data_IF_750970282682
#
_entry.id   IF_750970282682
#
_cell.length_a   1.000
_cell.length_b   1.000
_cell.length_c   1.000
_cell.angle_alpha   90.00
_cell.angle_beta   90.00
_cell.angle_gamma   90.00
#
_symmetry.space_group_name_H-M   'P 1'
#
loop_
_entity.id
_entity.type
_entity.pdbx_description
1 polymer ?
#
# COMPACT_ATOMS: atom_id res chain seq x y z
N UNK A 1 25.04 84.37 -13.60
CA UNK A 1 25.58 85.39 -14.38
C UNK A 1 25.69 84.43 -15.62
N UNK A 2 25.44 85.42 -16.59
CA UNK A 2 25.48 85.78 -18.23
C UNK A 2 26.54 85.63 -18.44
N UNK A 3 27.21 85.96 -19.89
CA UNK A 3 26.78 85.80 -20.85
C UNK A 3 27.85 85.40 -22.00
N UNK A 4 28.16 84.46 -23.11
CA UNK A 4 27.77 85.47 -24.64
C UNK A 4 28.34 84.86 -25.74
N UNK A 5 27.82 84.19 -26.68
CA UNK A 5 27.62 84.31 -28.02
C UNK A 5 29.24 84.51 -28.74
N UNK A 6 29.07 83.87 -30.29
CA UNK A 6 28.87 84.30 -30.76
C UNK A 6 29.95 83.15 -32.14
N UNK A 7 29.28 82.62 -32.99
CA UNK A 7 28.78 83.25 -34.88
C UNK A 7 30.08 82.14 -35.74
N UNK A 8 28.94 82.04 -36.50
CA UNK A 8 28.94 82.33 -38.44
C UNK A 8 30.15 81.24 -38.83
N UNK A 9 30.15 80.76 -39.94
CA UNK A 9 29.15 80.96 -41.20
C UNK A 9 29.50 79.99 -42.11
N UNK A 10 28.72 79.55 -42.80
CA UNK A 10 28.34 78.58 -44.28
C UNK A 10 29.49 78.80 -45.26
N UNK A 11 29.75 78.66 -46.41
CA UNK A 11 28.45 77.62 -46.98
C UNK A 11 29.54 76.92 -48.46
N UNK A 12 28.34 75.94 -48.93
CA UNK A 12 28.41 75.37 -49.81
C UNK A 12 29.30 74.33 -50.11
N UNK A 13 28.90 73.11 -50.96
CA UNK A 13 29.35 72.64 -52.69
C UNK A 13 28.66 71.22 -51.92
N UNK A 14 27.55 70.88 -52.54
CA UNK A 14 27.34 70.30 -54.03
C UNK A 14 27.40 68.84 -54.32
N UNK A 15 26.32 68.28 -54.92
CA UNK A 15 26.39 67.14 -56.08
C UNK A 15 26.59 65.76 -55.57
N UNK A 16 25.98 64.93 -55.33
CA UNK A 16 25.60 63.95 -55.95
C UNK A 16 24.57 62.57 -55.57
N UNK A 17 23.44 62.43 -55.87
CA UNK A 17 23.20 61.34 -55.78
C UNK A 17 23.18 60.20 -56.79
N UNK A 18 23.50 58.82 -55.80
CA UNK A 18 22.55 57.98 -56.86
C UNK A 18 21.82 56.67 -55.78
N UNK A 19 21.17 55.94 -55.98
CA UNK A 19 19.71 55.71 -56.12
C UNK A 19 19.28 54.84 -54.84
N UNK A 20 18.45 55.32 -53.87
CA UNK A 20 17.70 54.24 -53.02
C UNK A 20 17.03 53.54 -53.64
N UNK A 21 16.98 52.32 -54.11
CA UNK A 21 16.27 50.93 -54.32
C UNK A 21 17.00 49.63 -54.22
N UNK A 22 17.20 49.20 -53.31
CA UNK A 22 17.87 47.50 -52.66
C UNK A 22 18.16 47.43 -51.59
N UNK A 23 17.03 47.84 -50.59
CA UNK A 23 17.33 47.33 -48.81
C UNK A 23 15.73 47.28 -48.06
N UNK A 24 15.10 46.53 -49.15
CA UNK A 24 13.41 46.61 -48.30
C UNK A 24 12.95 45.35 -48.62
N UNK A 25 13.56 44.62 -49.50
CA UNK A 25 13.56 42.97 -49.21
C UNK A 25 14.24 41.85 -48.09
N UNK A 26 14.90 42.12 -47.33
CA UNK A 26 15.84 41.62 -46.39
C UNK A 26 15.45 40.94 -45.15
N UNK A 27 14.59 42.19 -44.90
CA UNK A 27 13.54 41.82 -42.99
C UNK A 27 12.53 41.84 -42.80
N UNK A 28 11.95 40.98 -44.18
CA UNK A 28 10.53 40.05 -44.16
C UNK A 28 10.52 39.06 -44.22
N UNK A 29 11.57 38.14 -43.97
CA UNK A 29 11.55 36.57 -43.99
C UNK A 29 12.00 36.15 -42.82
N UNK A 30 12.94 36.72 -41.75
CA UNK A 30 13.23 36.77 -40.46
C UNK A 30 12.04 36.56 -38.94
N UNK A 31 10.63 37.16 -39.61
CA UNK A 31 9.70 36.63 -38.58
C UNK A 31 8.62 35.45 -38.88
N UNK A 32 8.69 35.09 -39.49
CA UNK A 32 7.87 33.64 -40.11
C UNK A 32 8.34 32.27 -39.46
N UNK A 33 9.63 32.63 -38.63
CA UNK A 33 9.61 31.08 -37.46
C UNK A 33 9.39 30.84 -36.11
N UNK A 34 8.35 30.07 -35.64
CA UNK A 34 8.54 29.89 -34.53
C UNK A 34 7.29 30.29 -33.63
N UNK A 35 6.18 30.86 -33.84
CA UNK A 35 4.86 30.33 -33.36
C UNK A 35 4.80 29.23 -32.83
N UNK A 36 5.55 28.18 -32.05
CA UNK A 36 5.25 27.48 -31.41
C UNK A 36 4.31 27.37 -31.10
N UNK A 37 2.82 27.13 -31.09
CA UNK A 37 1.37 26.71 -30.23
C UNK A 37 1.88 26.13 -29.42
N UNK A 38 2.32 26.17 -28.08
CA UNK A 38 2.82 25.94 -26.72
C UNK A 38 1.18 25.15 -26.85
N UNK A 39 1.19 24.14 -26.87
CA UNK A 39 -0.21 23.54 -26.75
C UNK A 39 -0.64 23.64 -25.04
N UNK A 40 -1.32 24.21 -24.41
CA UNK A 40 -1.67 24.24 -22.92
C UNK A 40 -2.23 22.71 -22.67
N UNK A 41 -1.46 22.17 -22.12
CA UNK A 41 -1.76 20.76 -21.62
C UNK A 41 -2.90 20.59 -21.05
N UNK A 42 -3.62 19.63 -21.87
CA UNK A 42 -5.06 19.50 -21.17
C UNK A 42 -5.47 18.68 -20.04
N UNK A 43 -5.88 19.28 -18.94
CA UNK A 43 -5.41 19.15 -17.41
C UNK A 43 -6.05 17.31 -17.49
N UNK A 44 -5.15 16.82 -16.66
CA UNK A 44 -5.19 15.31 -16.73
C UNK A 44 -6.71 14.79 -16.16
N UNK A 45 -6.85 13.95 -16.77
CA UNK A 45 -8.10 13.05 -16.15
C UNK A 45 -8.02 12.05 -15.35
N UNK A 46 -9.47 12.30 -14.20
CA UNK A 46 -9.40 11.59 -12.74
C UNK A 46 -10.18 10.47 -13.25
N UNK A 47 -9.67 9.13 -12.99
CA UNK A 47 -10.69 8.04 -12.93
C UNK A 47 -10.61 7.12 -11.34
N UNK A 48 -11.66 6.68 -11.31
CA UNK A 48 -12.13 6.06 -9.87
C UNK A 48 -12.66 4.57 -10.69
N UNK A 49 -12.43 3.40 -10.15
CA UNK A 49 -12.46 2.54 -10.42
C UNK A 49 -12.40 1.50 -8.99
N UNK A 50 -13.11 0.26 -9.16
CA UNK A 50 -12.97 -0.48 -7.96
C UNK A 50 -13.50 -2.03 -8.69
N UNK A 51 -13.22 -2.85 -7.64
CA UNK A 51 -12.86 -4.58 -7.70
C UNK A 51 -13.34 -5.06 -6.14
N UNK A 52 -14.17 -6.23 -6.24
CA UNK A 52 -14.47 -6.70 -4.82
C UNK A 52 -13.36 -8.14 -4.91
N UNK A 53 -12.60 -8.34 -4.25
CA UNK A 53 -11.59 -9.40 -3.97
C UNK A 53 -11.16 -9.60 -2.60
N UNK A 54 -10.79 -10.86 -1.98
CA UNK A 54 -10.87 -11.20 -0.42
C UNK A 54 -11.83 -10.93 0.28
N UNK A 55 -12.71 -10.61 0.32
CA UNK A 55 -13.83 -10.57 0.62
C UNK A 55 -13.94 -8.82 1.20
N UNK A 56 -13.36 -7.86 0.41
CA UNK A 56 -13.14 -6.65 0.60
C UNK A 56 -13.34 -5.75 -0.83
N UNK A 57 -13.63 -4.71 -0.68
CA UNK A 57 -13.37 -3.50 -2.04
C UNK A 57 -11.97 -3.39 -2.19
N UNK A 58 -11.35 -3.15 -3.54
CA UNK A 58 -10.35 -2.56 -3.51
C UNK A 58 -10.41 -1.42 -4.89
N UNK A 59 -9.83 -0.11 -4.07
CA UNK A 59 -10.41 0.72 -4.82
C UNK A 59 -8.67 1.41 -5.00
N UNK A 60 -8.98 2.53 -6.33
CA UNK A 60 -7.98 3.00 -7.44
C UNK A 60 -8.70 4.15 -7.78
N UNK A 61 -7.99 5.32 -7.60
CA UNK A 61 -8.39 6.04 -7.92
C UNK A 61 -7.10 7.03 -8.90
N UNK A 62 -6.85 7.25 -9.85
CA UNK A 62 -6.06 7.76 -10.80
C UNK A 62 -5.67 9.15 -11.47
N UNK A 63 -4.62 9.49 -11.96
CA UNK A 63 -4.58 10.90 -12.78
C UNK A 63 -3.81 10.61 -14.48
N UNK A 64 -4.01 11.03 -15.16
CA UNK A 64 -3.56 10.92 -16.28
C UNK A 64 -3.90 11.92 -17.48
N UNK A 65 -3.24 11.82 -19.02
CA UNK A 65 -3.66 12.70 -19.94
C UNK A 65 -4.96 11.81 -21.03
N UNK A 66 -4.93 10.92 -20.60
CA UNK A 66 -6.27 9.73 -21.77
C UNK A 66 -6.95 8.60 -20.39
N UNK A 67 -7.91 9.14 -20.69
CA UNK A 67 -9.11 8.38 -20.17
C UNK A 67 -9.25 6.65 -20.45
N UNK A 68 -9.18 6.39 -21.80
CA UNK A 68 -8.99 5.21 -22.47
C UNK A 68 -7.49 4.28 -21.78
N UNK A 69 -6.85 4.85 -21.59
CA UNK A 69 -5.65 4.34 -21.16
C UNK A 69 -6.12 4.09 -19.61
N UNK A 70 -6.33 5.27 -19.23
CA UNK A 70 -6.49 4.57 -17.16
C UNK A 70 -7.57 3.68 -16.76
N UNK A 71 -8.33 3.75 -18.02
CA UNK A 71 -9.66 2.39 -18.28
C UNK A 71 -8.50 0.96 -18.35
N UNK A 72 -8.40 0.97 -19.26
CA UNK A 72 -7.21 0.04 -19.59
C UNK A 72 -6.17 -0.35 -18.31
N UNK A 73 -5.67 0.56 -18.21
CA UNK A 73 -4.74 0.02 -16.90
C UNK A 73 -5.15 -0.02 -15.14
N UNK A 74 -6.57 0.22 -15.56
CA UNK A 74 -7.22 0.42 -14.16
C UNK A 74 -7.77 -1.22 -14.09
N UNK A 75 -8.45 -1.70 -15.16
CA UNK A 75 -9.08 -2.66 -15.34
C UNK A 75 -7.77 -4.00 -15.24
N UNK A 76 -6.89 -4.08 -15.68
CA UNK A 76 -5.34 -5.00 -15.62
C UNK A 76 -5.53 -4.53 -13.86
N UNK A 77 -5.18 -3.69 -13.26
CA UNK A 77 -4.64 -4.03 -11.64
C UNK A 77 -5.99 -4.54 -11.08
N UNK A 78 -6.93 -4.54 -11.65
CA UNK A 78 -8.27 -5.14 -10.99
C UNK A 78 -8.39 -6.48 -11.24
N UNK A 79 -7.88 -7.16 -12.21
CA UNK A 79 -7.85 -8.77 -12.73
C UNK A 79 -6.64 -8.96 -12.15
N UNK A 80 -5.36 -8.31 -11.55
CA UNK A 80 -4.41 -8.61 -11.09
C UNK A 80 -4.96 -8.90 -9.26
N UNK A 81 -6.14 -7.97 -8.57
CA UNK A 81 -6.67 -8.61 -7.23
C UNK A 81 -7.05 -9.43 -7.36
N UNK A 82 -7.48 -9.55 -8.43
CA UNK A 82 -8.80 -10.83 -8.46
C UNK A 82 -7.71 -11.99 -8.28
N UNK A 83 -6.89 -12.11 -9.23
CA UNK A 83 -6.33 -13.44 -9.53
C UNK A 83 -5.34 -13.75 -7.71
N UNK A 84 -5.06 -12.61 -7.46
CA UNK A 84 -4.37 -12.68 -5.96
C UNK A 84 -4.99 -13.54 -5.38
N UNK A 85 -6.59 -12.64 -4.73
CA UNK A 85 -7.42 -13.82 -4.37
C UNK A 85 -7.82 -14.69 -4.72
N UNK A 86 -8.22 -15.47 -6.24
CA UNK A 86 -7.68 -17.12 -6.10
C UNK A 86 -6.57 -17.20 -5.54
N UNK A 87 -5.74 -17.11 -5.87
CA UNK A 87 -4.16 -17.79 -5.75
C UNK A 87 -4.26 -18.10 -4.14
N UNK A 88 -4.79 -16.91 -3.00
CA UNK A 88 -4.67 -16.55 -1.27
C UNK A 88 -5.71 -17.24 -1.00
N UNK A 89 -7.05 -17.53 -1.18
CA UNK A 89 -8.41 -17.73 -0.89
C UNK A 89 -8.17 -19.39 0.30
N UNK A 90 -8.67 -19.00 1.47
CA UNK A 90 -9.08 -20.14 2.07
C UNK A 90 -10.45 -20.60 1.37
N UNK A 91 -11.37 -19.72 0.79
CA UNK A 91 -12.41 -20.61 0.31
C UNK A 91 -12.84 -21.07 -1.07
N UNK A 92 -11.71 -20.65 -1.44
CA UNK A 92 -11.70 -21.40 -3.05
C UNK A 92 -11.06 -22.72 -3.31
N UNK A 93 -12.20 -23.66 -3.31
CA UNK A 93 -11.56 -25.22 -3.09
C UNK A 93 -10.28 -25.38 -3.80
N UNK A 94 -10.23 -25.00 -4.92
CA UNK A 94 -8.88 -25.50 -5.92
C UNK A 94 -7.99 -23.82 -6.29
N UNK A 95 -7.81 -23.15 -5.18
CA UNK A 95 -6.71 -22.10 -5.07
C UNK A 95 -5.56 -23.23 -4.33
N UNK A 96 -3.99 -22.51 -4.67
CA UNK A 96 -2.87 -22.64 -4.02
C UNK A 96 -2.88 -22.98 -2.79
N UNK A 97 -3.21 -22.18 -2.16
CA UNK A 97 -3.34 -21.63 -0.53
C UNK A 97 -4.14 -23.11 0.11
N UNK A 98 -5.76 -22.96 -0.22
CA UNK A 98 -6.61 -24.53 -0.13
C UNK A 98 -5.85 -25.61 -0.44
N UNK A 99 -5.21 -25.64 -1.53
CA UNK A 99 -4.47 -27.43 -1.65
C UNK A 99 -3.37 -27.42 -0.83
N UNK A 100 -2.28 -26.25 -0.58
CA UNK A 100 -1.78 -26.82 0.56
C UNK A 100 -2.16 -26.88 1.78
N UNK A 101 -3.08 -26.21 2.25
CA UNK A 101 -3.74 -26.36 3.64
C UNK A 101 -4.97 -27.98 3.79
N UNK A 102 -4.73 -28.36 2.72
CA UNK A 102 -5.13 -29.63 2.26
C UNK A 102 -4.60 -30.47 2.51
N UNK A 103 -3.48 -30.63 1.52
CA UNK A 103 -2.89 -31.82 1.16
C UNK A 103 -1.08 -31.80 1.51
N UNK A 104 -0.56 -30.39 2.41
CA UNK A 104 0.78 -30.67 2.57
C UNK A 104 1.09 -31.31 4.09
N UNK A 105 0.16 -31.74 4.70
CA UNK A 105 0.14 -32.94 5.71
C UNK A 105 1.03 -33.91 4.89
N UNK A 106 0.45 -34.46 4.20
CA UNK A 106 0.52 -36.01 3.64
C UNK A 106 1.38 -36.04 2.41
N UNK A 107 1.63 -34.76 1.94
CA UNK A 107 3.01 -35.03 1.08
C UNK A 107 3.15 -33.77 0.75
N UNK A 108 4.39 -33.21 -0.21
CA UNK A 108 4.73 -32.39 -0.55
C UNK A 108 3.98 -31.90 -1.52
N UNK A 109 3.67 -30.45 -1.79
CA UNK A 109 2.59 -29.69 -2.74
C UNK A 109 3.37 -28.98 -3.12
N UNK A 110 3.20 -29.11 -4.32
CA UNK A 110 4.13 -28.45 -5.71
C UNK A 110 3.05 -26.93 -5.78
N UNK A 111 3.81 -25.45 -5.68
CA UNK A 111 2.98 -24.14 -5.91
C UNK A 111 4.23 -23.61 -7.29
N UNK A 112 3.08 -22.58 -7.54
CA UNK A 112 3.74 -21.88 -7.99
C UNK A 112 5.06 -20.74 -7.59
N UNK A 113 6.03 -20.50 -8.70
CA UNK A 113 6.99 -19.73 -8.00
C UNK A 113 6.63 -18.68 -7.24
N UNK A 114 5.41 -17.88 -7.74
CA UNK A 114 5.14 -16.53 -6.96
C UNK A 114 4.79 -16.93 -5.56
N UNK A 115 3.76 -17.75 -5.54
CA UNK A 115 3.47 -18.30 -4.28
C UNK A 115 4.72 -18.60 -3.28
N UNK A 116 5.15 -19.74 -3.77
CA UNK A 116 6.65 -20.19 -3.33
C UNK A 116 7.41 -18.86 -2.55
N UNK A 117 7.73 -17.56 -3.13
CA UNK A 117 8.24 -16.59 -3.50
C UNK A 117 7.66 -15.55 -1.81
N UNK A 118 6.10 -16.06 -1.80
CA UNK A 118 5.68 -15.14 -0.79
C UNK A 118 5.63 -16.04 0.22
N UNK A 119 5.34 -17.25 0.21
CA UNK A 119 5.55 -18.16 1.85
C UNK A 119 7.32 -17.87 2.22
N UNK A 120 8.18 -17.96 1.66
CA UNK A 120 9.53 -17.95 2.20
C UNK A 120 9.63 -16.30 2.95
N UNK A 121 9.30 -15.42 1.90
CA UNK A 121 8.63 -13.87 2.75
C UNK A 121 7.94 -13.99 4.06
N UNK A 122 7.18 -14.68 4.18
CA UNK A 122 6.24 -14.73 5.41
C UNK A 122 7.17 -15.48 6.58
N UNK A 123 8.17 -16.71 6.12
CA UNK A 123 8.49 -17.35 6.95
C UNK A 123 9.70 -16.35 7.50
N UNK A 124 10.44 -15.35 6.76
CA UNK A 124 10.94 -14.54 7.37
C UNK A 124 10.62 -13.63 7.75
N UNK A 125 9.47 -12.70 7.51
CA UNK A 125 8.86 -12.08 9.05
C UNK A 125 7.99 -12.76 10.18
N UNK A 126 8.23 -14.05 10.14
CA UNK A 126 8.12 -15.28 11.39
C UNK A 126 8.97 -15.02 12.11
N UNK A 127 10.38 -15.02 11.53
CA UNK A 127 11.82 -15.04 12.38
C UNK A 127 12.19 -13.80 12.85
N UNK A 128 11.84 -12.51 11.90
CA UNK A 128 12.05 -11.10 12.03
C UNK A 128 11.20 -10.90 13.14
N UNK A 129 10.23 -11.29 13.70
CA UNK A 129 8.81 -10.48 14.58
C UNK A 129 8.82 -11.61 15.68
N UNK A 130 9.80 -12.82 16.27
CA UNK A 130 9.41 -13.50 17.09
C UNK A 130 8.45 -14.08 17.49
N UNK A 131 7.79 -15.03 16.34
CA UNK A 131 6.96 -15.56 15.67
C UNK A 131 5.63 -14.66 16.67
N UNK A 132 5.60 -13.71 16.33
CA UNK A 132 4.63 -12.75 16.26
C UNK A 132 3.66 -12.30 15.14
N UNK A 133 4.14 -12.79 14.44
CA UNK A 133 3.28 -12.51 12.65
C UNK A 133 3.77 -14.12 12.59
N UNK A 134 2.61 -15.24 11.92
CA UNK A 134 2.81 -16.13 11.64
C UNK A 134 1.92 -16.58 10.50
N UNK A 135 1.97 -17.09 9.72
CA UNK A 135 0.88 -17.62 8.57
C UNK A 135 0.04 -18.71 9.08
N UNK A 136 0.79 -19.48 9.83
CA UNK A 136 0.15 -20.82 9.95
C UNK A 136 -1.12 -20.45 11.31
N UNK A 137 -1.53 -19.08 11.35
CA UNK A 137 -2.25 -19.30 12.75
C UNK A 137 -3.75 -19.93 12.44
N UNK A 138 -4.40 -19.93 10.92
CA UNK A 138 -5.48 -21.08 10.24
C UNK A 138 -6.48 -21.29 11.39
N UNK A 139 -5.56 -22.17 12.59
CA UNK A 139 -6.35 -23.17 13.25
C UNK A 139 -7.19 -22.10 14.35
N UNK A 140 -6.15 -21.09 14.86
CA UNK A 140 -6.55 -20.31 15.54
C UNK A 140 -7.92 -19.26 15.18
N UNK A 141 -7.79 -19.03 13.55
CA UNK A 141 -8.78 -18.31 13.35
C UNK A 141 -10.12 -19.23 12.91
N UNK A 142 -9.68 -20.28 13.20
CA UNK A 142 -10.92 -21.41 12.97
C UNK A 142 -11.55 -21.10 14.51
N UNK A 143 -10.62 -21.58 15.87
CA UNK A 143 -11.34 -22.09 16.72
C UNK A 143 -12.19 -21.03 17.34
N UNK A 144 -11.38 -19.43 17.39
CA UNK A 144 -11.88 -18.17 17.48
C UNK A 144 -13.52 -17.93 16.55
N UNK A 145 -13.01 -18.61 15.52
CA UNK A 145 -14.98 -18.65 14.52
C UNK A 145 -14.72 -17.39 14.10
N UNK A 146 -13.24 -16.41 13.72
CA UNK A 146 -13.35 -15.82 12.94
C UNK A 146 -13.20 -15.75 10.87
N UNK A 147 -13.16 -17.12 10.77
CA UNK A 147 -13.63 -17.54 9.09
C UNK A 147 -15.45 -17.46 9.49
N UNK A 148 -16.07 -17.80 9.87
CA UNK A 148 -17.50 -17.52 9.82
C UNK A 148 -18.11 -16.21 10.08
N UNK A 149 -17.01 -14.97 10.91
CA UNK A 149 -17.76 -13.76 10.87
C UNK A 149 -18.77 -13.52 12.26
N UNK A 150 -18.60 -14.56 13.02
CA UNK A 150 -19.24 -14.72 13.93
C UNK A 150 -18.82 -14.49 15.52
N UNK A 151 -17.59 -14.76 15.80
CA UNK A 151 -16.72 -14.76 16.61
C UNK A 151 -17.45 -15.58 18.03
N UNK A 152 -16.46 -16.26 18.24
CA UNK A 152 -16.91 -17.30 19.55
C UNK A 152 -15.83 -17.54 20.78
N UNK A 153 -15.90 -17.35 22.11
CA UNK A 153 -14.89 -17.36 22.69
C UNK A 153 -14.47 -19.32 23.05
N UNK A 154 -13.55 -19.72 22.82
CA UNK A 154 -13.16 -21.20 22.42
C UNK A 154 -13.03 -21.66 24.03
N UNK A 155 -12.94 -22.97 24.54
CA UNK A 155 -12.65 -23.62 25.61
C UNK A 155 -10.92 -23.26 25.50
N UNK A 156 -10.19 -23.36 26.76
CA UNK A 156 -8.68 -23.63 26.93
C UNK A 156 -8.38 -24.86 25.99
N UNK A 157 -8.51 -25.83 26.08
CA UNK A 157 -8.17 -26.76 25.54
C UNK A 157 -8.60 -26.82 24.16
N UNK A 158 -9.32 -26.03 23.50
CA UNK A 158 -9.15 -26.08 21.53
C UNK A 158 -8.33 -25.12 21.55
N UNK A 159 -7.51 -24.00 22.21
CA UNK A 159 -6.95 -22.99 22.10
C UNK A 159 -5.81 -24.03 21.92
N UNK A 160 -5.71 -24.20 23.16
CA UNK A 160 -4.12 -25.50 23.25
C UNK A 160 -3.63 -26.52 22.08
N UNK A 161 -4.79 -27.41 21.74
CA UNK A 161 -4.75 -27.99 20.37
C UNK A 161 -4.71 -27.52 19.16
N UNK A 162 -5.24 -25.77 19.13
CA UNK A 162 -4.79 -25.06 17.87
C UNK A 162 -3.76 -24.87 17.67
N UNK A 163 -2.82 -24.62 18.82
CA UNK A 163 -1.50 -24.24 19.21
C UNK A 163 -0.26 -25.55 18.79
N UNK A 164 -0.68 -26.25 19.09
CA UNK A 164 0.28 -27.52 18.66
C UNK A 164 -0.22 -28.17 16.94
N UNK A 165 -0.93 -27.33 16.36
CA UNK A 165 -1.56 -27.73 15.11
C UNK A 165 -0.87 -25.95 14.29
N UNK A 166 0.19 -25.53 14.54
CA UNK A 166 0.77 -24.43 14.02
C UNK A 166 2.07 -24.00 14.34
N UNK A 167 2.45 -23.06 13.94
CA UNK A 167 3.96 -22.78 13.96
C UNK A 167 4.72 -22.97 12.57
N UNK A 168 5.55 -21.64 12.01
CA UNK A 168 5.89 -21.71 10.98
C UNK A 168 7.16 -22.02 10.85
N UNK A 169 7.81 -22.73 11.48
CA UNK A 169 9.16 -23.33 12.12
C UNK A 169 8.80 -24.87 11.63
N UNK A 170 7.39 -25.29 11.91
CA UNK A 170 6.49 -26.55 10.93
C UNK A 170 6.15 -26.67 9.67
N UNK A 171 6.57 -25.46 9.07
CA UNK A 171 6.68 -25.49 7.61
C UNK A 171 7.88 -25.95 6.69
N UNK A 172 7.77 -26.53 5.41
CA UNK A 172 8.90 -27.02 4.89
C UNK A 172 8.78 -26.53 3.71
N UNK A 173 9.88 -25.61 3.56
CA UNK A 173 9.80 -24.99 1.89
C UNK A 173 11.09 -25.87 1.44
N UNK A 174 10.82 -26.38 0.30
CA UNK A 174 12.12 -26.81 -0.54
C UNK A 174 12.04 -26.31 -1.87
N UNK A 175 12.96 -25.19 -1.77
CA UNK A 175 13.33 -24.16 -3.74
C UNK A 175 13.33 -24.97 -4.55
N UNK A 176 14.08 -26.07 -4.39
CA UNK A 176 14.17 -27.00 -5.71
C UNK A 176 13.27 -27.00 -6.76
N UNK A 177 12.18 -27.97 -5.93
CA UNK A 177 11.24 -28.26 -6.36
C UNK A 177 9.87 -27.69 -6.45
N UNK A 178 9.48 -25.83 -5.54
CA UNK A 178 9.10 -25.39 -5.10
C UNK A 178 7.97 -26.00 -4.12
N UNK A 179 8.14 -26.51 -3.32
CA UNK A 179 6.77 -27.41 -2.50
C UNK A 179 6.65 -27.27 -1.16
N UNK A 180 5.89 -27.17 -1.05
CA UNK A 180 5.55 -26.88 0.60
C UNK A 180 4.81 -28.15 1.58
N UNK A 181 5.65 -28.43 2.84
CA UNK A 181 5.29 -29.63 3.46
C UNK A 181 4.94 -29.05 5.15
N UNK A 182 4.33 -29.74 5.27
CA UNK A 182 3.71 -29.41 7.03
C UNK A 182 4.06 -30.88 7.72
N UNK A 183 5.15 -30.22 8.93
CA UNK A 183 5.54 -31.24 9.92
C UNK A 183 4.22 -31.75 10.87
N UNK A 184 3.35 -31.20 10.96
CA UNK A 184 1.92 -31.66 12.10
C UNK A 184 0.81 -31.68 11.51
N UNK A 185 0.39 -32.43 11.46
CA UNK A 185 -1.11 -32.17 11.07
C UNK A 185 -2.24 -31.47 11.73
N UNK A 186 -3.47 -30.97 10.59
CA UNK A 186 -4.44 -29.88 11.57
C UNK A 186 -3.51 -28.34 11.12
N UNK A 187 -2.55 -28.23 10.41
CA UNK A 187 -2.26 -27.28 9.81
C UNK A 187 -2.53 -26.18 9.52
N UNK A 188 -2.64 -25.27 8.76
CA UNK A 188 -3.43 -24.34 8.04
C UNK A 188 -2.71 -23.20 7.72
N UNK A 189 -2.72 -22.63 6.30
CA UNK A 189 -2.21 -20.93 6.30
C UNK A 189 -3.24 -20.51 6.08
N UNK A 190 -3.26 -19.14 6.69
CA UNK A 190 -3.99 -17.89 6.63
C UNK A 190 -3.13 -16.73 6.09
N UNK A 191 -3.48 -16.08 4.88
CA UNK A 191 -3.49 -15.08 4.24
C UNK A 191 -4.05 -13.58 5.06
N UNK A 192 -4.75 -13.42 6.08
CA UNK A 192 -5.26 -12.81 6.16
C UNK A 192 -4.51 -11.41 6.86
N UNK A 193 -3.08 -12.26 6.97
CA UNK A 193 -2.18 -10.92 7.39
C UNK A 193 -1.24 -10.56 6.51
N UNK A 194 -1.15 -10.72 5.31
CA UNK A 194 -0.50 -10.69 4.26
C UNK A 194 -1.53 -10.47 2.65
N UNK A 195 -2.63 -10.69 2.35
CA UNK A 195 -2.93 -10.96 1.04
C UNK A 195 -3.43 -9.71 0.97
N UNK A 196 -4.05 -8.25 1.46
CA UNK A 196 -4.30 -7.21 0.79
C UNK A 196 -3.27 -6.58 0.50
N UNK A 197 -1.78 -6.45 1.30
CA UNK A 197 -0.87 -5.63 0.87
C UNK A 197 -0.06 -6.06 0.05
N UNK A 198 -0.09 -7.60 -0.49
CA UNK A 198 0.65 -8.50 -1.49
C UNK A 198 -0.42 -7.77 -2.91
N UNK A 199 -1.52 -7.86 -2.98
CA UNK A 199 -2.15 -7.48 -3.70
C UNK A 199 -2.22 -6.12 -4.48
N UNK A 200 -2.48 -5.16 -3.33
CA UNK A 200 -1.92 -3.47 -3.58
C UNK A 200 -0.62 -3.95 -3.64
N UNK A 201 0.39 -4.28 -3.77
CA UNK A 201 1.83 -4.01 -4.30
C UNK A 201 1.31 -4.71 -5.76
N UNK A 202 1.12 -5.65 -6.12
CA UNK A 202 1.03 -6.16 -7.42
C UNK A 202 0.25 -5.48 -8.07
N UNK A 203 -1.14 -4.24 -7.83
CA UNK A 203 -1.91 -3.56 -8.76
C UNK A 203 -0.63 -2.66 -9.18
N UNK A 204 0.03 -2.23 -7.87
CA UNK A 204 1.23 -0.65 -8.38
C UNK A 204 2.11 -1.11 -9.19
N UNK A 205 2.40 -2.58 -8.85
CA UNK A 205 3.83 -2.98 -9.90
C UNK A 205 2.50 -2.77 -11.88
N UNK A 206 1.61 -3.34 -11.34
CA UNK A 206 0.94 -3.42 -13.13
C UNK A 206 0.56 -1.68 -13.22
N UNK A 207 -0.06 -0.88 -12.52
CA UNK A 207 -0.58 0.58 -12.73
C UNK A 207 0.93 0.96 -13.57
N UNK A 208 2.04 0.75 -12.82
CA UNK A 208 3.58 1.93 -12.71
C UNK A 208 3.62 0.41 -14.61
N UNK A 209 3.65 -0.68 -14.47
CA UNK A 209 3.78 -0.92 -16.09
C UNK A 209 3.11 -0.18 -17.25
N UNK A 210 2.21 0.33 -16.70
CA UNK A 210 1.09 0.85 -17.85
C UNK A 210 1.43 2.50 -17.63
N UNK A 211 2.27 3.43 -17.33
CA UNK A 211 3.09 4.57 -17.41
C UNK A 211 1.99 5.25 -16.47
N UNK A 212 1.41 4.62 -15.31
CA UNK A 212 0.55 5.36 -14.60
C UNK A 212 1.99 6.10 -13.11
N UNK A 213 1.62 7.16 -13.34
CA UNK A 213 2.57 8.19 -12.50
C UNK A 213 2.16 8.39 -11.09
N UNK A 214 0.70 9.01 -11.29
CA UNK A 214 -0.47 9.09 -10.49
C UNK A 214 -1.33 8.11 -9.98
N UNK A 215 -1.55 7.36 -8.75
CA UNK A 215 -2.42 6.78 -8.17
C UNK A 215 -2.76 6.30 -6.80
N UNK A 216 -3.60 6.18 -6.22
CA UNK A 216 -4.26 6.25 -4.86
C UNK A 216 -4.62 4.42 -5.19
N UNK A 217 -3.97 3.59 -4.33
CA UNK A 217 -4.51 2.00 -4.78
C UNK A 217 -5.25 1.61 -3.13
N UNK A 218 -6.08 1.32 -2.81
CA UNK A 218 -6.71 0.80 -1.64
C UNK A 218 -7.42 -0.94 -1.58
N UNK A 219 -6.91 -1.46 -0.48
CA UNK A 219 -7.41 -2.76 -0.07
C UNK A 219 -8.14 -2.32 1.29
N UNK A 220 -9.23 -2.48 1.16
CA UNK A 220 -10.31 -2.63 2.14
C UNK A 220 -10.36 -1.71 2.96
N UNK A 221 -9.47 -0.20 2.52
CA UNK A 221 -9.27 0.80 3.30
C UNK A 221 -8.12 0.57 4.36
N UNK A 222 -7.88 0.12 4.40
CA UNK A 222 -6.78 -0.88 5.91
C UNK A 222 -5.39 -0.74 5.05
N UNK A 223 -4.97 -1.20 3.94
CA UNK A 223 -4.10 -1.06 3.34
C UNK A 223 -4.10 -0.55 1.87
N UNK A 224 -3.08 0.85 2.14
CA UNK A 224 -3.26 1.87 0.73
C UNK A 224 -1.72 2.40 0.41
N UNK A 225 -1.68 2.23 -0.93
CA UNK A 225 -0.33 2.60 -1.47
C UNK A 225 -0.50 4.07 -2.29
N UNK A 226 0.17 4.73 -2.61
CA UNK A 226 -0.10 6.28 -3.53
C UNK A 226 1.38 6.24 -4.04
N UNK A 227 0.96 6.48 -5.47
CA UNK A 227 1.76 6.20 -6.75
C UNK A 227 1.88 7.89 -7.04
N UNK A 228 2.97 8.49 -6.69
CA UNK A 228 3.48 10.57 -6.99
C UNK A 228 2.27 10.64 -5.72
N UNK A 229 1.82 11.67 -7.19
CA UNK A 229 1.10 12.77 -6.22
C UNK A 229 -0.15 13.25 -7.24
N UNK A 230 -1.27 13.78 -6.37
CA UNK A 230 -2.53 14.06 -7.29
C UNK A 230 -1.72 15.51 -8.24
N UNK A 231 -2.45 16.19 -9.12
CA UNK A 231 -2.40 17.32 -9.84
C UNK A 231 -1.81 18.34 -8.84
N UNK A 232 -2.68 18.60 -8.13
CA UNK A 232 -2.84 20.05 -6.78
C UNK A 232 -2.14 19.90 -5.57
N UNK A 233 -1.36 18.77 -5.23
CA UNK A 233 -0.97 18.41 -4.34
C UNK A 233 0.50 17.72 -4.10
N UNK A 234 1.32 18.30 -4.57
CA UNK A 234 2.61 17.62 -4.47
C UNK A 234 3.09 16.90 -3.64
N UNK A 235 2.45 17.68 -2.09
CA UNK A 235 3.21 16.44 -1.05
C UNK A 235 3.00 14.53 -1.02
N UNK A 236 1.73 14.50 -2.22
CA UNK A 236 1.21 13.35 -2.26
C UNK A 236 -0.37 12.98 -2.09
N UNK A 237 -0.56 11.94 -1.54
CA UNK A 237 -2.01 11.48 -1.58
C UNK A 237 -2.63 11.59 -0.29
N UNK A 238 -3.51 12.36 -0.03
CA UNK A 238 -4.37 12.52 1.06
C UNK A 238 -4.62 11.54 1.89
N UNK A 239 -4.36 11.26 3.09
CA UNK A 239 -4.93 10.03 3.49
C UNK A 239 -5.60 10.32 5.46
N UNK A 240 -6.27 10.08 5.58
CA UNK A 240 -6.65 10.07 7.27
C UNK A 240 -6.74 9.09 7.59
N UNK A 241 -5.85 9.01 8.77
CA UNK A 241 -5.99 7.88 9.94
C UNK A 241 -6.91 8.17 11.10
N UNK A 242 -7.75 7.11 10.99
CA UNK A 242 -9.46 7.21 12.06
C UNK A 242 -8.66 7.32 13.30
N UNK A 243 -9.18 7.70 14.13
CA UNK A 243 -9.21 8.05 15.61
C UNK A 243 -9.86 6.28 16.28
N UNK A 244 -9.41 5.39 16.84
CA UNK A 244 -9.46 4.27 17.24
C UNK A 244 -10.90 4.16 18.06
N UNK A 245 -10.87 5.32 19.00
CA UNK A 245 -11.65 5.21 19.68
C UNK A 245 -13.01 5.88 19.33
N UNK A 246 -12.95 6.98 18.32
CA UNK A 246 -14.40 7.64 17.82
C UNK A 246 -13.70 7.69 16.18
N UNK A 247 -14.01 6.89 15.62
CA UNK A 247 -14.82 7.16 13.98
C UNK A 247 -14.70 8.38 13.74
N UNK A 248 -15.35 9.07 13.79
CA UNK A 248 -15.77 10.43 13.44
C UNK A 248 -14.00 11.52 13.29
N UNK A 249 -13.75 10.99 14.13
CA UNK A 249 -12.50 11.68 14.56
C UNK A 249 -11.38 11.42 13.83
N UNK A 250 -10.21 12.02 13.91
CA UNK A 250 -9.38 11.62 12.56
C UNK A 250 -7.67 12.01 13.99
N UNK A 251 -7.12 10.37 13.75
CA UNK A 251 -5.90 10.07 14.78
C UNK A 251 -4.66 11.32 14.28
N UNK A 252 -4.30 10.95 12.99
CA UNK A 252 -3.67 11.72 12.14
C UNK A 252 -3.92 12.04 10.53
N UNK A 253 -3.26 13.01 9.88
CA UNK A 253 -3.19 13.02 8.48
C UNK A 253 -1.91 13.08 7.99
N UNK A 254 -1.45 12.55 6.92
CA UNK A 254 -0.69 11.81 6.18
C UNK A 254 -0.81 12.35 4.69
N UNK A 255 0.58 12.33 3.80
CA UNK A 255 0.49 12.39 2.56
C UNK A 255 1.31 11.18 2.45
N UNK A 256 0.78 10.10 1.13
CA UNK A 256 1.36 9.26 0.79
C UNK A 256 2.28 9.18 -0.73
N UNK A 257 3.29 9.43 -0.67
CA UNK A 257 4.02 9.57 -2.20
C UNK A 257 4.87 8.43 -2.04
N UNK A 258 4.82 7.47 -3.24
CA UNK A 258 5.70 6.64 -3.47
C UNK A 258 5.76 5.49 -2.20
N UNK A 259 4.98 5.33 -1.68
CA UNK A 259 4.81 4.45 0.24
C UNK A 259 3.44 4.21 0.46
N UNK A 260 3.55 3.43 1.51
CA UNK A 260 2.36 2.48 1.67
C UNK A 260 1.93 3.09 2.66
N UNK A 261 0.67 2.67 3.02
CA UNK A 261 -0.28 2.62 4.91
C UNK A 261 -0.74 1.67 4.60
N UNK A 262 -0.45 1.00 5.90
CA UNK A 262 -1.65 0.08 6.48
C UNK A 262 -1.65 0.24 8.39
N UNK A 263 -2.88 -0.38 9.06
CA UNK A 263 -3.80 -0.19 9.62
C UNK A 263 -4.08 -1.26 10.25
N UNK A 264 -3.74 -1.58 11.35
CA UNK A 264 -3.78 -2.84 12.25
C UNK A 264 -4.92 -2.12 13.65
N UNK A 265 -5.86 -2.34 13.99
CA UNK A 265 -7.10 -2.09 14.15
C UNK A 265 -8.06 -3.38 15.13
N UNK A 266 -8.42 -2.99 16.66
CA UNK A 266 -9.33 -3.69 17.46
C UNK A 266 -10.98 -3.43 16.80
N UNK A 267 -11.04 -2.56 16.23
CA UNK A 267 -12.60 -2.32 15.76
C UNK A 267 -12.74 -2.74 13.98
N UNK A 268 -11.92 -3.48 13.73
CA UNK A 268 -12.55 -4.01 12.38
C UNK A 268 -13.14 -4.94 12.30
N UNK A 269 -12.51 -6.50 13.32
CA UNK A 269 -13.62 -7.52 13.04
C UNK A 269 -13.30 -8.07 14.60
N UNK A 270 -14.33 -8.36 15.40
CA UNK A 270 -14.09 -8.08 16.63
C UNK A 270 -15.61 -9.02 17.51
N UNK A 271 -15.95 -9.36 18.06
CA UNK A 271 -17.43 -10.19 18.90
C UNK A 271 -16.81 -9.54 20.18
N UNK A 272 -18.10 -9.26 21.22
CA UNK A 272 -18.00 -9.39 22.91
C UNK A 272 -18.71 -11.08 22.96
N UNK A 273 -17.77 -11.32 24.17
CA UNK A 273 -17.88 -11.61 25.46
C UNK A 273 -17.53 -11.33 26.64
N UNK A 274 -18.62 -12.38 27.71
CA UNK A 274 -17.64 -12.15 29.08
C UNK A 274 -17.44 -10.51 29.26
N UNK A 275 -18.36 -9.24 29.10
CA UNK A 275 -17.87 -8.19 29.32
C UNK A 275 -16.79 -7.47 28.40
N UNK A 276 -16.21 -8.44 27.68
CA UNK A 276 -14.54 -7.64 27.11
C UNK A 276 -15.15 -8.20 25.22
N UNK A 277 -14.12 -7.10 24.76
CA UNK A 277 -14.13 -7.47 23.16
C UNK A 277 -12.70 -8.13 23.06
N UNK A 278 -13.57 -8.99 21.88
CA UNK A 278 -12.23 -10.01 21.31
C UNK A 278 -11.91 -9.82 20.16
N UNK A 279 -11.08 -9.38 19.46
CA UNK A 279 -10.40 -8.53 18.38
C UNK A 279 -9.69 -9.74 17.56
N UNK A 280 -10.13 -9.96 15.88
CA UNK A 280 -9.05 -10.71 15.26
C UNK A 280 -7.94 -10.88 15.16
N UNK A 281 -7.31 -9.87 15.91
CA UNK A 281 -5.49 -9.61 15.88
C UNK A 281 -5.01 -10.80 16.67
N UNK A 282 -5.10 -12.26 16.61
CA UNK A 282 -4.52 -12.81 17.02
C UNK A 282 -2.78 -12.75 17.69
N UNK A 283 -2.51 -12.91 19.02
CA UNK A 283 -1.30 -13.40 19.23
C UNK A 283 -0.88 -14.81 18.93
N UNK A 284 -0.13 -15.56 17.87
CA UNK A 284 0.48 -16.71 17.68
C UNK A 284 0.99 -17.56 19.22
N UNK A 285 1.45 -16.92 19.77
CA UNK A 285 2.30 -17.17 20.92
C UNK A 285 1.41 -17.65 21.82
N UNK A 286 0.37 -17.14 21.82
CA UNK A 286 -0.14 -17.70 23.36
C UNK A 286 -1.91 -18.34 22.94
N UNK A 287 -2.19 -18.12 21.63
CA UNK A 287 -3.62 -18.54 21.00
C UNK A 287 -4.49 -17.54 21.61
N UNK A 288 -4.46 -16.40 22.09
CA UNK A 288 -5.76 -15.26 22.43
C UNK A 288 -5.21 -13.76 22.07
N UNK A 289 -6.56 -13.21 21.28
CA UNK A 289 -6.48 -12.10 20.85
C UNK A 289 -5.28 -10.99 21.35
N UNK A 290 -4.34 -9.96 21.29
CA UNK A 290 -3.65 -9.59 21.53
C UNK A 290 -4.58 -7.98 22.24
N UNK A 291 -3.66 -7.61 23.14
CA UNK A 291 -4.25 -6.53 24.18
C UNK A 291 -3.22 -5.42 24.29
N UNK A 292 -4.31 -4.45 24.50
CA UNK A 292 -3.54 -3.03 25.04
C UNK A 292 -2.85 -2.06 24.01
N UNK A 293 -3.59 -2.57 23.21
CA UNK A 293 -3.40 -1.47 21.34
C UNK A 293 -4.96 -1.16 20.83
N UNK A 294 -5.25 -0.16 20.74
CA UNK A 294 -6.52 -0.13 19.61
C UNK A 294 -6.50 -0.02 18.48
N UNK A 295 -4.99 0.34 17.76
CA UNK A 295 -4.69 0.87 16.27
C UNK A 295 -3.38 0.80 15.96
N UNK A 296 -2.84 -0.04 15.43
CA UNK A 296 -1.40 0.42 14.66
C UNK A 296 -1.25 0.58 13.52
N UNK A 297 -0.95 1.76 12.72
CA UNK A 297 -0.44 2.03 11.34
C UNK A 297 0.82 2.35 11.22
N UNK A 298 1.11 1.65 9.97
CA UNK A 298 2.24 1.65 9.64
C UNK A 298 2.87 2.35 8.05
N UNK A 299 3.72 3.15 8.32
CA UNK A 299 4.17 3.49 6.95
C UNK A 299 5.05 3.31 5.97
N UNK A 300 5.75 2.96 5.10
CA UNK A 300 6.81 1.68 4.78
C UNK A 300 7.01 1.67 3.03
N UNK A 301 7.98 1.25 2.61
CA UNK A 301 8.01 1.35 1.19
C UNK A 301 7.20 0.40 0.09
N UNK A 302 6.73 -0.62 1.00
CA UNK A 302 5.62 -1.45 0.22
C UNK A 302 4.41 -1.67 1.23
N UNK A 303 3.55 -2.10 0.22
CA UNK A 303 2.19 -2.67 0.90
C UNK A 303 2.09 -4.07 1.84
N UNK A 304 3.04 -4.56 1.40
CA UNK A 304 2.97 -5.79 2.23
C UNK A 304 4.14 -5.89 3.29
N UNK A 305 5.18 -5.55 3.35
CA UNK A 305 5.66 -4.48 4.58
C UNK A 305 4.52 -3.68 5.80
N UNK A 306 4.36 -2.71 5.19
CA UNK A 306 3.30 -2.22 6.21
C UNK A 306 1.78 -2.70 7.07
N UNK A 307 1.65 -4.07 5.65
CA UNK A 307 0.64 -4.56 6.26
C UNK A 307 0.88 -5.73 7.61
N UNK A 308 1.96 -6.29 6.76
CA UNK A 308 3.07 -6.92 8.48
C UNK A 308 3.12 -6.64 9.51
N UNK A 309 4.11 -5.27 9.26
CA UNK A 309 4.65 -5.40 10.36
C UNK A 309 3.53 -4.65 11.40
N UNK A 310 1.98 -4.52 10.77
CA UNK A 310 1.71 -3.39 11.79
C UNK A 310 0.85 -4.03 12.79
N UNK A 311 0.94 -5.64 12.39
CA UNK A 311 0.40 -7.19 13.77
C UNK A 311 1.33 -7.26 14.60
N UNK A 312 2.81 -7.69 14.35
CA UNK A 312 3.81 -7.41 15.38
C UNK A 312 4.08 -6.30 15.88
N UNK A 313 3.64 -5.02 15.84
CA UNK A 313 4.12 -3.98 16.63
C UNK A 313 2.58 -3.57 17.81
N UNK A 314 1.54 -4.43 16.60
CA UNK A 314 0.30 -4.43 17.77
C UNK A 314 0.19 -5.14 18.91
N UNK A 315 0.70 -6.15 18.84
CA UNK A 315 1.08 -7.21 19.77
C UNK A 315 2.22 -7.47 20.74
N UNK A 316 3.37 -7.12 19.88
CA UNK A 316 4.74 -6.74 20.61
C UNK A 316 4.69 -5.31 21.39
N UNK A 317 4.21 -4.51 21.40
CA UNK A 317 3.75 -3.08 21.64
C UNK A 317 4.68 -1.65 21.39
N UNK A 318 4.70 -0.87 21.82
CA UNK A 318 5.51 0.33 21.84
C UNK A 318 7.33 -0.10 22.21
N UNK A 319 7.46 -0.66 23.34
CA UNK A 319 9.13 -0.57 23.76
C UNK A 319 9.94 -1.64 22.57
N UNK A 320 9.12 -2.92 22.30
CA UNK A 320 9.45 -3.83 21.00
C UNK A 320 9.44 -2.82 19.63
N UNK A 321 8.30 -2.36 19.23
CA UNK A 321 8.45 -1.82 18.29
C UNK A 321 9.53 -0.80 17.86
N UNK A 322 9.83 -0.15 18.81
CA UNK A 322 10.72 1.07 19.12
C UNK A 322 12.13 0.78 18.72
N UNK A 323 12.83 -0.21 18.87
CA UNK A 323 13.82 -1.36 19.14
C UNK A 323 13.93 -1.65 17.93
N UNK A 324 12.72 -2.36 17.03
CA UNK A 324 12.79 -3.51 15.64
C UNK A 324 12.22 -2.61 14.47
N UNK A 325 12.01 -1.25 14.37
CA UNK A 325 11.35 -0.72 13.51
C UNK A 325 12.24 -0.54 12.26
N UNK A 326 12.19 -0.55 11.29
CA UNK A 326 13.39 -0.51 10.27
C UNK A 326 13.19 1.47 10.10
N UNK A 327 14.45 2.00 9.91
CA UNK A 327 14.42 3.41 9.90
C UNK A 327 13.88 4.38 8.83
N UNK A 328 13.73 3.67 7.88
CA UNK A 328 12.57 4.19 6.83
C UNK A 328 11.39 3.77 7.24
N UNK A 329 10.44 3.22 8.12
CA UNK A 329 9.27 3.00 8.70
C UNK A 329 8.99 3.82 9.25
N UNK A 330 7.48 4.28 9.61
CA UNK A 330 7.01 5.70 10.50
C UNK A 330 5.94 4.71 10.96
N UNK A 331 5.99 5.09 12.13
CA UNK A 331 4.66 3.97 13.42
C UNK A 331 3.94 4.68 13.84
N UNK A 332 2.64 4.74 14.08
CA UNK A 332 1.71 5.33 14.46
C UNK A 332 1.25 4.88 15.71
N UNK A 333 1.15 4.87 16.86
CA UNK A 333 0.27 3.70 17.90
C UNK A 333 -0.71 4.21 18.77
N UNK A 334 -1.65 3.83 18.85
CA UNK A 334 -3.07 4.20 19.87
C UNK A 334 -2.74 3.06 20.84
N UNK A 335 -2.81 3.40 22.01
CA UNK A 335 -2.37 2.08 22.93
C UNK A 335 -3.74 2.28 23.78
N UNK A 336 -4.60 1.71 24.19
CA UNK A 336 -5.58 0.90 25.07
C UNK A 336 -5.36 1.56 26.57
N UNK A 337 -4.93 2.47 26.64
CA UNK A 337 -5.23 3.16 28.07
C UNK A 337 -5.59 4.76 28.30
N UNK A 338 -6.27 4.99 29.57
CA UNK A 338 -6.92 5.97 29.76
C UNK A 338 -6.18 6.97 29.78
N UNK A 339 -6.88 8.15 28.94
CA UNK A 339 -5.95 9.42 28.42
C UNK A 339 -5.17 9.19 27.27
N UNK A 340 -4.83 8.01 26.93
CA UNK A 340 -3.62 8.26 25.68
C UNK A 340 -4.23 8.74 24.46
N UNK A 341 -3.49 9.18 23.90
CA UNK A 341 -3.51 9.79 22.89
C UNK A 341 -2.72 9.35 21.52
N UNK A 342 -2.91 9.17 20.39
CA UNK A 342 -2.07 8.32 19.03
C UNK A 342 -0.91 8.84 19.53
N UNK A 343 0.65 8.35 18.89
CA UNK A 343 1.39 8.92 19.08
C UNK A 343 2.58 8.54 17.82
N UNK A 344 3.07 9.28 17.11
CA UNK A 344 4.23 8.78 16.34
C UNK A 344 5.41 8.03 17.55
N UNK A 345 6.14 7.00 16.97
CA UNK A 345 7.34 6.57 17.41
C UNK A 345 8.50 7.65 16.74
N UNK A 346 9.29 7.86 17.72
CA UNK A 346 10.56 8.53 17.37
C UNK A 346 11.47 7.81 15.87
#
# INVERSE_FOLDING_TARGET
>A
MRPVLRTLRDPRRCCRHPPLARCLVLFAIACAGLARCATVPKPPVKLEHSVYAMGTEFGIALYGPNATKLEGAAEQASEEATRIDHMLSNYIPDSELSKVNREAYDHPVQVSQEFFDLLEVCMRYSRESDGSFDITVGPLMKVWGFYKGSGHLPHRAEIWTALNHMGYRNVELDAAHRTVRFKESGMSLDPGGVGKGYAVDKMVSDLRAHGVDSALVSGGGSSIYGIGSPPNEPRGWYVRIRDAKDESKTAAVIYLKDSSLSTSGNYEKFFFAEGKIYSHIMDPRTGYPATGMLSVSVIAPRTLDSEVWAKPYYILGRQWTARHKPSDFRVLLCEDKPGATCKWLP
#
